data_IF_784471225283
#
_entry.id   IF_784471225283
#
_cell.length_a   1.000
_cell.length_b   1.000
_cell.length_c   1.000
_cell.angle_alpha   90.00
_cell.angle_beta   90.00
_cell.angle_gamma   90.00
#
_symmetry.space_group_name_H-M   'P 1'
#
loop_
_entity.id
_entity.type
_entity.pdbx_description
1 polymer ?
#
# COMPACT_ATOMS: atom_id res chain seq x y z
N UNK A 1 -14.68 3.52 33.27
CA UNK A 1 -13.19 3.63 33.59
C UNK A 1 -12.74 3.70 31.93
N UNK A 2 -12.00 4.69 31.35
CA UNK A 2 -11.99 4.79 29.82
C UNK A 2 -10.78 3.41 29.97
N UNK A 3 -10.76 2.19 28.69
CA UNK A 3 -9.98 1.44 28.13
C UNK A 3 -8.51 1.94 28.60
N UNK A 4 -7.35 1.64 29.44
CA UNK A 4 -6.05 1.66 29.45
C UNK A 4 -5.40 0.65 28.23
N UNK A 5 -4.94 1.25 27.45
CA UNK A 5 -4.36 0.23 26.39
C UNK A 5 -2.91 0.08 27.04
N UNK A 6 -2.12 -0.96 26.55
CA UNK A 6 -0.75 -1.87 27.19
C UNK A 6 -0.31 -1.71 26.01
N UNK A 7 1.09 -1.55 25.66
CA UNK A 7 1.94 -1.96 25.31
C UNK A 7 2.20 -4.01 25.24
N UNK A 8 2.11 -4.43 24.00
CA UNK A 8 2.52 -5.60 23.86
C UNK A 8 4.18 -6.18 23.99
N UNK A 9 4.39 -7.60 24.25
CA UNK A 9 6.28 -7.79 24.32
C UNK A 9 5.91 -8.90 22.63
N UNK A 10 6.80 -9.09 22.24
CA UNK A 10 6.81 -10.13 21.05
C UNK A 10 7.98 -10.85 21.03
N UNK A 11 7.75 -12.51 20.98
CA UNK A 11 9.11 -13.01 20.61
C UNK A 11 8.55 -14.59 19.57
N UNK A 12 9.35 -14.44 18.62
CA UNK A 12 9.50 -15.02 17.56
C UNK A 12 10.28 -14.09 16.47
N UNK A 13 10.04 -14.95 14.83
CA UNK A 13 10.77 -14.79 14.09
C UNK A 13 10.95 -13.10 13.51
N UNK A 14 11.65 -12.74 13.04
CA UNK A 14 11.79 -10.90 12.42
C UNK A 14 10.97 -10.63 11.28
N UNK A 15 10.31 -11.77 10.29
CA UNK A 15 9.56 -11.67 9.13
C UNK A 15 8.12 -11.81 10.04
N UNK A 16 7.62 -12.12 10.74
CA UNK A 16 6.35 -11.87 11.66
C UNK A 16 6.07 -10.67 12.10
N UNK A 17 7.40 -10.48 12.75
CA UNK A 17 6.81 -8.88 13.79
C UNK A 17 7.09 -7.60 12.18
N UNK A 18 6.85 -7.83 11.27
CA UNK A 18 6.52 -6.81 9.98
C UNK A 18 5.41 -6.53 10.01
N UNK A 19 4.38 -7.51 10.34
CA UNK A 19 3.25 -6.92 10.31
C UNK A 19 2.67 -6.25 11.72
N UNK A 20 3.28 -6.88 12.52
CA UNK A 20 3.04 -5.91 13.79
C UNK A 20 3.18 -4.44 14.06
N UNK A 21 4.46 -4.08 13.32
CA UNK A 21 5.36 -2.58 12.90
C UNK A 21 4.26 -2.02 11.90
N UNK A 22 3.61 -2.72 10.69
CA UNK A 22 2.61 -2.28 9.91
C UNK A 22 1.54 -1.92 10.48
N UNK A 23 0.75 -2.37 11.36
CA UNK A 23 -0.23 -1.97 12.41
C UNK A 23 -0.21 -1.23 13.51
N UNK A 24 1.51 -0.54 13.61
CA UNK A 24 2.08 0.13 14.56
C UNK A 24 1.43 -0.38 16.10
N UNK A 25 1.08 -1.29 16.25
CA UNK A 25 1.71 -2.16 17.29
C UNK A 25 2.39 -1.28 18.40
N UNK A 26 2.06 -1.16 19.10
CA UNK A 26 3.21 -0.52 20.47
C UNK A 26 3.72 -1.68 21.32
N UNK A 27 4.81 -1.70 20.95
CA UNK A 27 6.08 -2.99 21.02
C UNK A 27 6.73 -2.44 22.36
N UNK A 28 7.28 -3.35 23.60
CA UNK A 28 7.98 -2.61 25.08
C UNK A 28 8.68 -4.36 24.81
N UNK A 29 10.06 -3.68 25.05
CA UNK A 29 10.85 -4.62 25.39
C UNK A 29 10.80 -5.22 27.35
N UNK A 30 10.45 -4.82 27.68
CA UNK A 30 9.91 -4.98 29.36
C UNK A 30 8.38 -5.98 29.74
N UNK A 31 8.43 -6.96 29.73
CA UNK A 31 7.18 -7.88 29.95
C UNK A 31 6.72 -7.01 30.93
N UNK A 32 6.78 -6.72 32.00
CA UNK A 32 5.86 -6.65 33.02
C UNK A 32 5.36 -4.95 32.55
N UNK A 33 5.51 -4.36 31.48
CA UNK A 33 4.93 -3.83 31.66
C UNK A 33 3.41 -3.64 30.04
N UNK A 34 4.07 -5.17 29.13
CA UNK A 34 2.99 -5.63 28.56
C UNK A 34 1.88 -6.15 29.00
N UNK A 35 1.03 -6.08 28.56
CA UNK A 35 -1.03 -6.40 28.73
C UNK A 35 -1.03 -7.73 28.01
N UNK A 36 -0.23 -7.83 27.20
CA UNK A 36 -0.62 -9.06 26.07
C UNK A 36 0.94 -9.82 25.48
N UNK A 37 1.23 -10.86 25.69
CA UNK A 37 2.07 -11.51 25.02
C UNK A 37 1.91 -11.89 23.84
N UNK A 38 2.46 -11.73 22.29
CA UNK A 38 2.51 -12.16 21.44
C UNK A 38 3.72 -12.66 20.81
N UNK A 39 3.48 -14.28 20.42
CA UNK A 39 4.30 -15.02 19.91
C UNK A 39 3.88 -15.39 18.49
N UNK A 40 5.22 -15.95 17.77
CA UNK A 40 4.68 -17.17 16.38
C UNK A 40 5.01 -18.56 17.43
N UNK A 41 4.37 -19.65 16.28
CA UNK A 41 4.45 -20.93 16.34
C UNK A 41 6.12 -21.70 15.94
N UNK A 42 6.81 -20.42 15.73
CA UNK A 42 8.11 -21.24 15.21
C UNK A 42 8.82 -21.60 16.82
N UNK A 43 10.16 -22.28 16.45
CA UNK A 43 11.31 -22.76 17.82
C UNK A 43 11.69 -21.78 17.99
N UNK A 44 12.08 -20.53 17.65
CA UNK A 44 13.05 -19.99 18.19
C UNK A 44 12.31 -18.86 19.40
N UNK A 45 13.39 -18.87 19.78
CA UNK A 45 12.91 -18.33 21.58
C UNK A 45 11.84 -19.49 22.58
N UNK A 46 12.18 -20.34 21.63
CA UNK A 46 11.22 -21.44 22.43
C UNK A 46 10.67 -21.57 24.71
N UNK A 47 12.21 -21.70 24.54
CA UNK A 47 13.00 -21.67 26.18
C UNK A 47 12.29 -19.89 26.77
N UNK A 48 12.17 -19.19 26.01
CA UNK A 48 11.40 -17.94 26.83
C UNK A 48 10.28 -17.79 26.53
N UNK A 49 9.52 -18.47 25.60
CA UNK A 49 8.23 -18.36 25.17
C UNK A 49 7.56 -19.47 26.15
N UNK A 50 7.74 -20.69 26.49
CA UNK A 50 7.86 -21.52 27.35
C UNK A 50 7.80 -20.34 29.30
N UNK A 51 8.52 -19.97 29.44
CA UNK A 51 8.86 -19.52 30.80
C UNK A 51 7.86 -18.30 30.42
N UNK A 52 7.44 -17.46 29.73
CA UNK A 52 6.40 -16.38 29.69
C UNK A 52 5.20 -16.91 29.84
N UNK A 53 4.88 -18.23 28.77
CA UNK A 53 3.73 -18.95 29.42
C UNK A 53 3.34 -19.07 30.65
N UNK A 54 4.47 -19.95 31.58
CA UNK A 54 3.93 -19.87 32.67
C UNK A 54 3.78 -18.88 33.79
N UNK A 55 4.99 -17.85 33.49
CA UNK A 55 5.03 -16.61 34.42
C UNK A 55 4.13 -15.68 33.99
N UNK A 56 3.72 -15.33 33.03
CA UNK A 56 3.06 -14.37 32.70
C UNK A 56 1.19 -14.08 32.58
N UNK A 57 0.88 -15.59 31.64
CA UNK A 57 -0.12 -16.31 31.45
C UNK A 57 -0.99 -17.25 32.53
N UNK A 58 -0.04 -17.88 32.99
CA UNK A 58 -0.42 -19.51 34.10
C UNK A 58 -0.50 -18.54 35.25
N UNK A 59 0.45 -17.41 35.64
CA UNK A 59 0.64 -17.11 37.06
C UNK A 59 -0.03 -15.77 37.06
N UNK A 60 0.57 -14.60 36.48
CA UNK A 60 -0.17 -13.44 36.17
C UNK A 60 -1.74 -13.17 35.95
N UNK A 61 -2.15 -14.17 35.10
CA UNK A 61 -3.48 -14.32 34.45
C UNK A 61 -3.50 -13.31 33.50
N UNK A 62 -2.57 -13.68 32.69
CA UNK A 62 -2.72 -11.98 31.22
C UNK A 62 -3.08 -13.09 30.58
N UNK A 63 -3.11 -12.48 28.78
CA UNK A 63 -3.09 -13.00 27.58
C UNK A 63 -2.02 -13.66 26.67
N UNK A 64 -1.88 -14.66 26.13
CA UNK A 64 -0.83 -14.87 25.04
C UNK A 64 -1.80 -14.64 23.72
N UNK A 65 -1.08 -14.30 22.88
CA UNK A 65 -1.43 -14.63 21.50
C UNK A 65 -0.78 -14.91 20.90
N UNK A 66 -0.97 -16.50 20.16
CA UNK A 66 -0.10 -17.03 19.43
C UNK A 66 -0.56 -16.73 17.40
N UNK A 67 0.69 -16.39 16.88
CA UNK A 67 0.22 -16.51 15.30
C UNK A 67 0.51 -17.73 14.39
N UNK A 68 -0.62 -17.45 13.96
CA UNK A 68 -1.06 -18.52 12.84
C UNK A 68 0.08 -19.56 12.49
N UNK A 69 -0.04 -20.80 13.25
CA UNK A 69 0.69 -22.00 13.35
C UNK A 69 -0.01 -22.56 12.06
N UNK A 70 1.36 -23.64 11.65
CA UNK A 70 0.77 -24.45 10.14
C UNK A 70 0.91 -25.78 11.11
N UNK A 71 0.57 -26.73 9.87
CA UNK A 71 0.46 -28.14 10.30
C UNK A 71 1.79 -28.85 10.45
N UNK A 72 2.90 -28.12 10.38
CA UNK A 72 4.31 -28.32 11.28
C UNK A 72 5.04 -27.89 12.34
N UNK A 73 4.13 -27.12 12.88
CA UNK A 73 4.32 -26.34 13.78
C UNK A 73 4.41 -26.94 15.49
N UNK A 74 5.71 -27.23 16.33
CA UNK A 74 5.29 -27.63 17.67
C UNK A 74 4.47 -26.82 18.58
N UNK A 75 3.17 -27.57 18.58
CA UNK A 75 2.60 -26.87 19.72
C UNK A 75 2.13 -27.47 20.85
N UNK A 76 3.55 -28.09 21.21
CA UNK A 76 3.35 -29.50 22.71
C UNK A 76 3.71 -28.45 23.96
N UNK A 77 4.43 -27.36 23.55
CA UNK A 77 4.53 -26.64 24.71
C UNK A 77 3.28 -25.64 25.37
N UNK A 78 2.26 -25.47 24.28
CA UNK A 78 0.92 -25.26 24.71
C UNK A 78 0.57 -26.19 25.59
N UNK A 79 -0.41 -26.28 26.83
CA UNK A 79 -1.66 -26.70 27.44
C UNK A 79 -2.45 -27.51 26.42
N UNK A 80 -2.78 -28.56 26.40
CA UNK A 80 -3.41 -30.00 25.78
C UNK A 80 -3.36 -29.90 24.47
N UNK A 81 -3.51 -30.70 23.94
CA UNK A 81 -3.39 -31.55 22.31
C UNK A 81 -4.34 -29.85 21.33
N UNK A 82 -3.67 -29.18 20.80
CA UNK A 82 -4.03 -28.28 19.66
C UNK A 82 -3.29 -29.11 18.63
N UNK A 83 -4.20 -28.64 17.92
CA UNK A 83 -3.95 -29.59 16.48
C UNK A 83 -4.30 -28.46 15.31
N UNK A 84 -3.63 -27.84 14.20
CA UNK A 84 -3.96 -27.03 12.68
C UNK A 84 -3.61 -27.70 11.95
N UNK A 85 -4.71 -27.39 10.59
CA UNK A 85 -4.49 -28.55 9.62
C UNK A 85 -5.63 -27.81 8.75
N UNK A 86 -4.49 -27.58 6.83
CA UNK A 86 -5.51 -26.98 5.76
C UNK A 86 -7.02 -28.01 5.84
N UNK A 87 -7.52 -27.64 5.32
CA UNK A 87 -8.96 -27.81 4.53
C UNK A 87 -8.32 -28.60 3.62
N UNK A 88 -8.72 -30.21 3.80
CA UNK A 88 -9.02 -31.40 3.07
C UNK A 88 -10.18 -31.48 1.81
N UNK A 89 -11.28 -31.17 2.14
CA UNK A 89 -12.73 -31.32 1.58
C UNK A 89 -12.52 -29.78 1.16
N UNK A 90 -13.37 -29.72 0.36
CA UNK A 90 -14.00 -28.08 -0.65
C UNK A 90 -15.29 -27.89 0.06
N UNK A 91 -16.05 -28.16 1.15
CA UNK A 91 -17.09 -27.49 2.56
C UNK A 91 -15.83 -27.40 3.59
N UNK A 92 -14.43 -27.40 3.66
CA UNK A 92 -13.66 -26.78 5.26
C UNK A 92 -13.01 -25.80 4.53
N UNK A 93 -13.49 -25.39 3.40
CA UNK A 93 -12.24 -24.16 2.24
C UNK A 93 -13.36 -22.92 2.80
N UNK A 94 -12.60 -22.35 3.27
CA UNK A 94 -13.15 -20.90 4.17
C UNK A 94 -13.34 -19.68 2.86
N UNK A 95 -14.50 -19.49 2.11
CA UNK A 95 -14.99 -18.48 1.81
C UNK A 95 -15.67 -17.24 2.30
N UNK A 96 -16.54 -17.78 3.47
CA UNK A 96 -17.18 -17.19 4.26
C UNK A 96 -17.45 -17.66 5.49
N UNK A 97 -17.42 -17.04 6.75
CA UNK A 97 -17.85 -17.49 8.31
C UNK A 97 -18.32 -16.49 8.60
N UNK A 98 -19.87 -17.31 9.12
CA UNK A 98 -20.75 -16.58 9.35
C UNK A 98 -20.89 -16.43 11.24
N UNK A 99 -21.27 -15.85 11.71
CA UNK A 99 -20.77 -15.51 13.45
C UNK A 99 -21.98 -16.19 13.69
N UNK A 100 -21.43 -17.14 14.63
CA UNK A 100 -23.03 -17.88 15.47
C UNK A 100 -23.28 -16.94 16.40
N UNK A 101 -24.94 -16.67 17.34
CA UNK A 101 -24.88 -15.88 18.22
C UNK A 101 -24.29 -15.83 19.68
N UNK A 102 -23.81 -16.78 19.74
CA UNK A 102 -22.48 -17.02 20.65
C UNK A 102 -21.32 -15.99 20.34
N UNK A 103 -20.91 -16.14 19.47
CA UNK A 103 -19.70 -15.45 19.08
C UNK A 103 -19.69 -14.11 18.49
N UNK A 104 -21.17 -13.78 18.06
CA UNK A 104 -21.22 -12.59 18.39
C UNK A 104 -21.67 -11.77 19.57
N UNK A 105 -21.63 -12.38 20.75
CA UNK A 105 -21.56 -12.35 22.21
C UNK A 105 -19.94 -12.17 22.92
N UNK A 106 -19.69 -13.23 21.95
CA UNK A 106 -17.74 -13.02 22.70
C UNK A 106 -17.38 -11.75 22.86
N UNK A 107 -16.98 -11.05 23.76
CA UNK A 107 -16.29 -9.86 23.91
C UNK A 107 -14.96 -9.77 22.93
N UNK A 108 -14.00 -11.06 22.73
CA UNK A 108 -12.84 -10.83 22.14
C UNK A 108 -13.11 -10.62 20.24
N UNK A 109 -14.42 -10.67 20.36
CA UNK A 109 -14.78 -10.43 18.38
C UNK A 109 -16.09 -9.12 18.82
N UNK A 110 -15.78 -8.71 19.76
CA UNK A 110 -16.09 -6.93 19.66
C UNK A 110 -15.62 -6.04 18.11
N UNK A 111 -16.78 -5.99 17.31
CA UNK A 111 -16.57 -5.38 16.22
C UNK A 111 -16.59 -6.20 14.95
N UNK A 112 -16.31 -6.73 15.16
CA UNK A 112 -15.83 -8.18 14.27
C UNK A 112 -17.46 -8.95 13.19
N UNK A 113 -17.85 -9.18 12.44
CA UNK A 113 -18.76 -9.13 11.79
C UNK A 113 -18.43 -10.06 10.77
N UNK A 114 -20.09 -10.71 10.32
CA UNK A 114 -19.55 -11.87 9.13
C UNK A 114 -19.30 -11.54 8.04
N UNK A 115 -19.38 -10.07 7.46
CA UNK A 115 -19.01 -9.17 6.70
C UNK A 115 -17.27 -9.41 6.53
N UNK A 116 -16.70 -8.99 7.57
CA UNK A 116 -15.25 -8.89 7.69
C UNK A 116 -14.59 -9.94 7.15
N UNK A 117 -15.27 -11.57 7.65
CA UNK A 117 -15.17 -13.01 6.87
C UNK A 117 -15.60 -13.58 5.83
N UNK A 118 -15.72 -12.25 5.03
CA UNK A 118 -16.01 -13.05 3.61
C UNK A 118 -15.16 -12.71 2.76
N UNK A 119 -14.40 -13.61 2.25
CA UNK A 119 -13.19 -13.63 1.18
C UNK A 119 -13.81 -13.75 -0.29
N UNK A 120 -12.97 -12.83 -1.42
CA UNK A 120 -12.76 -13.23 -2.51
C UNK A 120 -12.82 -14.36 -3.16
N UNK A 121 -11.93 -15.38 -2.85
CA UNK A 121 -11.36 -16.53 -3.21
C UNK A 121 -11.94 -17.71 -1.96
N UNK A 122 -11.84 -18.72 -2.28
CA UNK A 122 -11.40 -19.79 -1.17
C UNK A 122 -10.27 -19.85 -0.37
N UNK A 123 -10.33 -19.57 0.67
CA UNK A 123 -8.96 -19.93 1.34
C UNK A 123 -8.84 -21.64 2.30
N UNK A 124 -8.23 -22.26 1.23
CA UNK A 124 -7.36 -23.71 1.38
C UNK A 124 -6.11 -23.87 1.95
N UNK A 125 -5.45 -22.66 1.87
CA UNK A 125 -3.75 -22.08 2.28
C UNK A 125 -3.90 -22.40 3.81
N UNK A 126 -5.11 -21.69 4.51
CA UNK A 126 -4.84 -21.69 5.73
C UNK A 126 -5.21 -22.96 7.13
N UNK A 127 -4.03 -22.50 7.71
CA UNK A 127 -4.51 -24.49 8.45
C UNK A 127 -5.45 -24.37 9.62
N UNK A 128 -6.74 -24.77 9.36
CA UNK A 128 -8.20 -24.36 10.70
C UNK A 128 -7.14 -25.01 11.54
N UNK A 129 -7.47 -24.31 13.03
CA UNK A 129 -7.50 -25.36 14.33
C UNK A 129 -8.78 -26.30 14.27
N UNK A 130 -8.49 -27.53 14.23
CA UNK A 130 -9.55 -28.38 14.34
C UNK A 130 -9.34 -29.18 16.06
N UNK A 131 -8.28 -28.91 16.83
CA UNK A 131 -8.76 -29.31 18.03
C UNK A 131 -7.72 -27.94 19.11
N UNK A 132 -8.62 -27.79 20.03
CA UNK A 132 -7.72 -26.45 20.90
C UNK A 132 -7.72 -26.96 22.49
N UNK A 133 -7.41 -28.45 22.67
CA UNK A 133 -7.51 -28.44 23.99
C UNK A 133 -8.95 -28.42 25.11
N UNK A 134 -9.26 -28.44 26.04
CA UNK A 134 -10.63 -27.32 26.94
C UNK A 134 -10.54 -26.07 26.49
N UNK A 135 -10.15 -25.61 25.07
CA UNK A 135 -10.42 -24.07 24.50
C UNK A 135 -11.95 -24.32 23.82
N UNK A 136 -12.50 -23.13 23.14
CA UNK A 136 -13.05 -22.90 22.50
C UNK A 136 -13.00 -22.27 21.07
N UNK A 137 -13.01 -23.25 20.19
CA UNK A 137 -12.62 -23.12 18.76
C UNK A 137 -13.91 -21.91 17.97
N UNK A 138 -13.50 -20.78 17.13
CA UNK A 138 -14.48 -19.81 16.83
C UNK A 138 -13.64 -19.73 15.17
N UNK A 139 -14.55 -18.99 14.77
CA UNK A 139 -14.64 -18.46 13.37
C UNK A 139 -14.02 -19.85 12.26
N UNK A 140 -14.90 -20.57 12.50
CA UNK A 140 -14.77 -22.20 11.75
C UNK A 140 -13.13 -22.42 11.84
N UNK A 141 -12.62 -22.05 13.06
CA UNK A 141 -11.13 -22.46 13.01
C UNK A 141 -10.07 -21.92 13.05
N UNK A 142 -10.39 -20.42 12.79
CA UNK A 142 -9.79 -19.02 12.40
C UNK A 142 -9.29 -18.58 13.64
N UNK A 143 -10.07 -18.93 15.12
CA UNK A 143 -9.36 -18.69 16.21
C UNK A 143 -9.68 -19.25 17.10
N UNK A 144 -9.27 -19.54 18.15
CA UNK A 144 -9.12 -20.23 19.67
C UNK A 144 -8.49 -19.38 20.70
N UNK A 145 -9.30 -19.86 21.73
CA UNK A 145 -9.70 -19.05 23.40
C UNK A 145 -9.08 -20.08 24.09
N UNK A 146 -8.16 -20.41 24.36
CA UNK A 146 -7.93 -21.84 25.87
C UNK A 146 -7.41 -21.41 26.77
N UNK A 147 -8.27 -21.38 28.18
CA UNK A 147 -7.86 -21.63 29.44
C UNK A 147 -6.42 -21.65 29.70
N UNK A 148 -5.73 -20.90 30.11
CA UNK A 148 -4.37 -21.40 30.66
C UNK A 148 -4.27 -21.26 31.97
N UNK A 149 -4.27 -21.77 33.07
CA UNK A 149 -3.97 -21.57 34.95
C UNK A 149 -4.88 -19.94 34.66
N UNK A 150 -4.52 -18.63 35.15
CA UNK A 150 -5.31 -17.72 35.48
C UNK A 150 -5.52 -17.27 33.95
N UNK A 151 -5.09 -17.13 33.37
CA UNK A 151 -5.02 -16.68 32.00
C UNK A 151 -5.73 -17.36 30.85
N UNK A 152 -5.08 -16.58 29.98
CA UNK A 152 -5.87 -17.29 28.74
C UNK A 152 -4.51 -17.13 27.32
N UNK A 153 -4.82 -18.18 26.50
CA UNK A 153 -4.35 -18.20 25.38
C UNK A 153 -5.29 -18.09 23.68
N UNK A 154 -4.58 -17.31 22.80
CA UNK A 154 -5.21 -17.07 22.05
C UNK A 154 -4.95 -17.29 20.29
N UNK A 155 -5.01 -18.37 19.88
CA UNK A 155 -4.50 -18.77 18.94
C UNK A 155 -5.40 -18.08 17.14
N UNK A 156 -4.87 -17.42 16.19
CA UNK A 156 -4.82 -16.29 15.43
C UNK A 156 -4.07 -17.08 13.78
N UNK A 157 -5.23 -17.60 13.02
CA UNK A 157 -4.72 -18.19 11.81
C UNK A 157 -4.80 -17.32 10.86
N UNK A 158 -5.15 -15.93 11.16
CA UNK A 158 -5.23 -15.09 10.05
C UNK A 158 -4.33 -14.55 9.95
N UNK A 159 -3.22 -14.99 8.74
CA UNK A 159 -2.38 -14.17 8.34
C UNK A 159 -2.05 -13.20 7.41
N UNK A 160 -2.04 -11.50 7.52
CA UNK A 160 -2.63 -10.55 6.73
C UNK A 160 -2.08 -10.48 5.17
N UNK A 161 -0.93 -11.23 5.14
CA UNK A 161 0.28 -11.48 4.28
C UNK A 161 0.21 -12.61 2.92
N UNK A 162 -1.08 -13.34 3.60
CA UNK A 162 -1.77 -14.51 2.95
C UNK A 162 -3.17 -13.47 1.90
N UNK A 163 -2.94 -12.62 2.49
CA UNK A 163 -4.34 -11.66 1.63
C UNK A 163 -3.85 -10.34 0.91
N UNK A 164 -2.25 -10.24 0.89
CA UNK A 164 -1.80 -8.94 0.10
C UNK A 164 -2.32 -9.61 -1.30
N UNK A 165 -2.02 -7.91 -2.11
CA UNK A 165 -3.14 -7.64 -3.37
C UNK A 165 -4.58 -8.00 -3.77
N UNK A 166 -5.22 -8.17 -2.67
CA UNK A 166 -6.43 -8.86 -2.58
C UNK A 166 -7.68 -7.55 -2.31
N UNK A 167 -8.91 -7.14 -2.04
CA UNK A 167 -9.79 -6.55 -1.61
C UNK A 167 -10.04 -7.22 0.11
N UNK A 168 -9.67 -8.20 0.67
CA UNK A 168 -9.64 -9.13 1.17
C UNK A 168 -9.31 -8.65 2.58
N UNK A 169 -7.73 -8.06 2.13
CA UNK A 169 -6.97 -7.21 2.46
C UNK A 169 -7.29 -6.62 3.68
N UNK A 170 -7.83 -5.20 3.19
CA UNK A 170 -8.42 -4.30 4.52
C UNK A 170 -9.59 -4.80 5.46
N UNK A 171 -9.90 -6.13 5.18
CA UNK A 171 -10.84 -6.85 6.30
C UNK A 171 -10.32 -7.55 6.83
N UNK A 172 -9.16 -7.87 6.91
CA UNK A 172 -8.47 -8.97 7.62
C UNK A 172 -7.24 -7.56 8.23
N UNK A 173 -7.03 -6.63 7.84
CA UNK A 173 -6.33 -5.63 8.67
C UNK A 173 -7.52 -4.69 9.86
N UNK A 174 -8.90 -5.03 9.05
CA UNK A 174 -9.82 -4.62 10.16
C UNK A 174 -10.15 -5.38 11.40
N UNK A 175 -10.17 -6.49 11.06
CA UNK A 175 -10.63 -7.97 11.77
C UNK A 175 -9.27 -7.88 12.96
N UNK A 176 -8.05 -7.27 12.70
CA UNK A 176 -6.67 -7.44 13.34
C UNK A 176 -6.85 -6.10 14.14
N UNK A 177 -7.15 -4.71 13.85
CA UNK A 177 -7.84 -3.79 14.59
C UNK A 177 -8.50 -4.03 15.66
N UNK A 178 -9.66 -4.17 15.29
CA UNK A 178 -10.35 -4.91 16.30
C UNK A 178 -10.06 -5.77 17.42
N UNK A 179 -9.35 -6.92 16.85
CA UNK A 179 -8.88 -7.94 18.04
C UNK A 179 -7.51 -7.65 18.94
N UNK A 180 -6.98 -6.29 18.81
CA UNK A 180 -5.70 -6.17 19.39
C UNK A 180 -6.65 -5.03 19.83
N UNK A 181 -7.48 -4.07 19.43
CA UNK A 181 -8.64 -3.51 20.45
C UNK A 181 -9.32 -4.30 21.69
N UNK A 182 -9.78 -5.45 21.53
CA UNK A 182 -10.17 -6.27 22.28
C UNK A 182 -9.23 -6.73 23.73
N UNK A 183 -8.37 -6.65 22.80
CA UNK A 183 -7.00 -7.32 23.86
C UNK A 183 -6.62 -5.86 24.64
N UNK A 184 -6.99 -4.80 24.52
CA UNK A 184 -7.00 -3.47 25.05
C UNK A 184 -5.08 -3.63 24.47
N UNK A 185 -4.72 -3.32 23.42
CA UNK A 185 -3.05 -3.51 23.04
C UNK A 185 -3.31 -2.09 22.30
N UNK A 186 -2.35 -1.53 22.40
CA UNK A 186 -2.02 0.18 22.19
C UNK A 186 -1.88 -0.17 20.10
N UNK A 187 -2.46 0.32 19.59
CA UNK A 187 -2.34 0.95 17.85
C UNK A 187 -1.65 2.37 18.14
N UNK A 188 -0.33 2.62 18.10
CA UNK A 188 -0.10 3.68 17.76
C UNK A 188 0.14 4.67 16.62
N UNK A 189 -1.09 4.23 15.54
CA UNK A 189 -1.41 4.56 14.61
C UNK A 189 -1.67 6.15 14.09
N UNK A 190 -1.14 6.64 14.01
CA UNK A 190 -1.54 8.35 13.37
C UNK A 190 -1.73 8.36 12.22
N UNK A 191 -2.97 8.24 12.08
CA UNK A 191 -3.97 8.73 10.75
C UNK A 191 -3.10 9.99 10.02
N UNK A 192 -2.16 9.77 9.16
CA UNK A 192 -1.47 11.08 8.32
C UNK A 192 -2.77 11.66 7.60
N UNK A 193 -3.57 12.34 7.98
CA UNK A 193 -4.97 13.02 7.35
C UNK A 193 -4.14 13.89 6.24
N UNK A 194 -2.57 13.94 5.86
CA UNK A 194 -2.19 14.83 5.64
C UNK A 194 -1.22 13.92 4.58
N UNK A 195 -1.32 14.37 2.97
CA UNK A 195 -0.67 13.47 2.27
C UNK A 195 0.65 14.26 2.12
N UNK A 196 1.96 13.64 2.58
CA UNK A 196 3.56 14.24 2.02
C UNK A 196 3.74 14.45 0.32
N UNK A 197 2.91 13.78 -0.39
CA UNK A 197 3.57 14.79 -1.38
C UNK A 197 3.60 15.55 -1.88
N UNK A 198 4.76 16.43 -2.85
CA UNK A 198 5.30 17.61 -2.95
C UNK A 198 3.63 17.89 -4.02
N UNK A 199 2.71 18.33 -3.98
CA UNK A 199 1.78 18.57 -4.70
C UNK A 199 2.75 20.07 -5.64
N UNK A 200 2.13 19.63 -7.23
CA UNK A 200 2.13 20.60 -8.13
C UNK A 200 1.62 20.80 -9.49
N UNK A 201 0.42 20.26 -9.27
CA UNK A 201 -0.74 20.65 -9.79
C UNK A 201 -1.11 21.88 -10.28
N UNK A 202 -1.43 22.90 -9.16
CA UNK A 202 -1.20 24.20 -9.39
C UNK A 202 -0.07 24.79 -10.02
N UNK A 203 0.84 24.51 -10.40
CA UNK A 203 1.97 25.50 -11.17
C UNK A 203 1.63 25.47 -12.34
N UNK A 204 2.20 26.69 -12.75
CA UNK A 204 2.13 26.83 -14.21
C UNK A 204 3.53 25.97 -14.83
N UNK A 205 2.94 25.48 -15.81
CA UNK A 205 4.43 24.90 -16.06
C UNK A 205 5.14 25.76 -17.80
N UNK A 206 6.04 25.97 -18.19
CA UNK A 206 6.53 26.60 -19.55
C UNK A 206 6.49 25.38 -20.60
N UNK A 207 5.73 25.74 -21.54
CA UNK A 207 5.03 25.14 -22.25
C UNK A 207 5.29 25.82 -24.26
N UNK A 208 5.87 24.89 -24.76
CA UNK A 208 6.36 25.31 -26.67
C UNK A 208 5.89 24.05 -27.56
N UNK A 209 5.34 24.34 -28.51
CA UNK A 209 5.15 23.58 -29.57
C UNK A 209 6.56 22.93 -30.18
N UNK A 210 6.44 21.89 -30.90
CA UNK A 210 7.34 21.55 -31.50
C UNK A 210 7.39 20.39 -32.85
N UNK A 211 6.77 21.42 -33.52
CA UNK A 211 5.95 20.90 -34.94
C UNK A 211 7.12 19.83 -35.97
N UNK A 212 8.56 20.61 -35.63
CA UNK A 212 9.24 20.07 -36.63
C UNK A 212 9.98 18.29 -35.65
N UNK A 213 9.52 18.34 -34.46
CA UNK A 213 9.54 17.58 -33.44
C UNK A 213 11.76 17.48 -33.49
N UNK A 214 12.25 19.01 -33.61
CA UNK A 214 13.71 19.27 -33.06
C UNK A 214 13.92 18.95 -31.47
N UNK A 215 13.06 19.35 -30.78
CA UNK A 215 12.72 19.31 -29.00
C UNK A 215 13.86 18.47 -28.41
N UNK A 216 13.72 16.85 -29.29
CA UNK A 216 14.59 15.96 -28.87
C UNK A 216 16.35 16.34 -29.09
N UNK A 217 16.64 16.52 -30.41
CA UNK A 217 18.05 16.89 -30.96
C UNK A 217 18.37 18.36 -30.77
N UNK A 218 17.85 18.69 -30.11
CA UNK A 218 18.29 19.99 -29.76
C UNK A 218 18.36 20.62 -28.00
N UNK A 219 17.79 19.44 -27.40
CA UNK A 219 17.94 18.46 -26.35
C UNK A 219 16.99 19.89 -25.44
N UNK A 220 15.95 20.03 -25.69
CA UNK A 220 14.95 21.16 -24.76
C UNK A 220 14.29 20.07 -23.47
N UNK A 221 15.21 18.78 -23.04
CA UNK A 221 15.15 18.51 -21.49
C UNK A 221 16.25 18.59 -20.81
N UNK A 222 17.08 19.54 -21.09
CA UNK A 222 18.71 19.61 -20.41
C UNK A 222 18.38 20.81 -19.76
N UNK A 223 18.58 20.86 -18.55
CA UNK A 223 18.82 22.01 -17.10
C UNK A 223 18.95 23.10 -17.42
N UNK A 224 19.65 23.37 -18.92
CA UNK A 224 20.79 24.50 -19.00
C UNK A 224 19.96 24.98 -20.48
N UNK A 225 18.79 23.83 -20.87
CA UNK A 225 18.32 24.93 -22.79
C UNK A 225 17.51 26.30 -21.80
N UNK A 226 17.62 27.43 -22.82
CA UNK A 226 16.99 28.46 -22.57
C UNK A 226 15.26 28.02 -22.83
N UNK A 227 14.26 28.09 -22.07
CA UNK A 227 13.23 28.34 -22.05
C UNK A 227 12.28 29.52 -21.45
N UNK A 228 13.52 31.15 -21.72
CA UNK A 228 12.69 32.17 -20.69
C UNK A 228 11.90 32.67 -22.10
N UNK A 229 11.75 32.10 -22.76
CA UNK A 229 10.06 32.22 -23.74
C UNK A 229 9.28 31.71 -24.27
N UNK A 230 9.39 30.65 -23.59
CA UNK A 230 8.14 29.62 -23.85
C UNK A 230 7.02 30.18 -23.01
N UNK A 231 5.11 29.79 -23.75
CA UNK A 231 4.36 30.61 -22.58
C UNK A 231 4.25 29.44 -21.53
N UNK A 232 3.48 29.72 -21.16
CA UNK A 232 3.11 29.28 -19.36
C UNK A 232 1.49 28.73 -19.47
N UNK A 233 1.43 27.42 -19.38
CA UNK A 233 0.27 26.50 -19.61
C UNK A 233 -0.16 26.00 -17.55
N UNK A 234 -1.28 25.59 -17.43
CA UNK A 234 -1.67 24.55 -16.01
C UNK A 234 -2.22 23.57 -16.39
N UNK A 235 -1.65 22.39 -15.37
CA UNK A 235 -2.05 20.97 -15.77
C UNK A 235 -3.31 21.06 -15.45
N UNK A 236 -4.13 20.07 -15.69
CA UNK A 236 -5.50 19.46 -15.30
C UNK A 236 -6.50 20.14 -16.51
N UNK A 237 -5.54 20.32 -17.94
CA UNK A 237 -6.56 20.92 -18.60
C UNK A 237 -5.60 20.81 -20.45
N UNK A 238 -6.74 20.51 -21.13
CA UNK A 238 -5.84 20.46 -22.34
C UNK A 238 -5.15 22.10 -22.79
N UNK A 239 -3.91 22.17 -23.64
CA UNK A 239 -3.31 22.83 -24.49
C UNK A 239 -4.54 23.83 -25.11
N UNK A 240 -5.84 23.08 -26.15
CA UNK A 240 -6.28 23.64 -26.46
C UNK A 240 -7.16 25.03 -26.17
N UNK A 241 -7.49 24.28 -24.97
CA UNK A 241 -8.24 24.78 -23.58
C UNK A 241 -7.93 26.32 -23.16
N UNK A 242 -6.22 26.13 -23.60
CA UNK A 242 -5.60 27.51 -23.29
C UNK A 242 -4.94 27.85 -24.19
N UNK A 243 -5.55 28.56 -25.76
CA UNK A 243 -5.40 28.78 -26.56
C UNK A 243 -4.70 28.06 -27.60
N UNK A 244 -4.47 26.73 -27.56
CA UNK A 244 -3.26 26.78 -28.32
C UNK A 244 -3.64 25.45 -29.66
N UNK A 245 -3.70 26.38 -30.37
CA UNK A 245 -4.76 25.98 -31.80
C UNK A 245 -4.22 26.17 -32.83
N UNK A 246 -2.59 26.31 -33.39
CA UNK A 246 -1.79 26.80 -34.54
C UNK A 246 -2.21 25.02 -35.15
N UNK A 247 -2.11 25.36 -36.21
CA UNK A 247 -2.35 24.21 -37.28
C UNK A 247 -0.91 23.55 -37.00
N UNK A 248 -0.83 22.04 -37.34
CA UNK A 248 1.20 21.90 -37.39
C UNK A 248 0.99 21.10 -39.65
N UNK A 249 1.50 21.52 -40.15
CA UNK A 249 1.17 21.28 -41.49
C UNK A 249 2.01 19.87 -41.63
N UNK A 250 2.82 19.43 -40.94
CA UNK A 250 3.19 18.25 -40.81
C UNK A 250 2.23 17.03 -40.51
N UNK A 251 1.44 17.86 -39.54
CA UNK A 251 0.20 16.76 -39.08
C UNK A 251 -1.05 17.09 -38.91
N UNK A 252 -1.47 17.65 -39.82
CA UNK A 252 -2.78 18.55 -40.28
C UNK A 252 -4.11 17.99 -39.43
N UNK A 253 -5.18 18.64 -38.56
CA UNK A 253 -5.94 18.44 -38.18
C UNK A 253 -7.22 18.92 -38.90
N UNK A 254 -8.66 18.60 -38.69
CA UNK A 254 -9.80 19.35 -38.95
C UNK A 254 -9.96 20.71 -39.17
N UNK A 255 -10.27 21.61 -39.60
CA UNK A 255 -10.36 23.08 -39.73
C UNK A 255 -10.82 23.58 -38.38
N UNK A 256 -9.81 24.38 -37.58
CA UNK A 256 -10.04 25.55 -36.04
C UNK A 256 -10.36 24.02 -35.20
N UNK A 257 -9.49 22.78 -35.39
CA UNK A 257 -8.79 21.96 -34.47
C UNK A 257 -7.90 22.31 -33.77
N UNK A 258 -7.57 21.37 -32.77
CA UNK A 258 -6.28 20.85 -31.96
C UNK A 258 -5.09 21.19 -32.68
N UNK A 259 -3.76 21.80 -31.62
CA UNK A 259 -2.23 21.32 -32.34
C UNK A 259 -2.13 20.04 -31.93
N UNK A 260 -1.55 19.50 -32.92
CA UNK A 260 -1.16 18.14 -33.08
C UNK A 260 0.12 18.43 -33.85
N UNK A 261 1.08 16.89 -32.93
CA UNK A 261 2.37 16.62 -33.53
C UNK A 261 2.87 16.90 -31.35
N UNK A 262 4.40 17.39 -31.70
CA UNK A 262 5.30 17.09 -30.24
C UNK A 262 5.36 18.64 -29.16
N UNK A 263 4.74 18.81 -28.05
CA UNK A 263 4.88 19.84 -27.51
C UNK A 263 5.55 19.44 -25.76
N UNK A 264 6.10 20.65 -25.41
CA UNK A 264 6.74 20.42 -24.30
C UNK A 264 6.27 20.86 -23.33
N UNK A 265 6.28 20.35 -22.50
CA UNK A 265 6.35 20.62 -20.85
C UNK A 265 7.66 21.28 -19.92
N UNK A 266 7.72 21.72 -19.37
CA UNK A 266 9.01 22.52 -18.65
C UNK A 266 8.63 23.06 -17.10
N UNK A 267 9.58 22.33 -16.12
CA UNK A 267 9.07 23.10 -14.83
C UNK A 267 10.03 22.83 -13.72
N UNK A 268 10.28 24.48 -13.54
CA UNK A 268 11.90 24.36 -12.76
C UNK A 268 11.36 24.16 -11.45
N UNK A 269 11.90 23.92 -10.12
CA UNK A 269 11.34 24.04 -9.31
C UNK A 269 12.40 23.20 -8.44
N UNK A 270 12.52 23.74 -6.89
CA UNK A 270 12.96 23.02 -5.80
C UNK A 270 12.86 22.51 -4.97
N UNK A 271 13.27 21.33 -4.13
CA UNK A 271 12.76 20.35 -3.76
C UNK A 271 13.34 20.42 -2.14
N UNK A 272 12.40 20.89 -1.08
CA UNK A 272 12.54 20.79 0.39
C UNK A 272 13.17 19.22 0.68
N UNK A 273 14.17 19.54 1.99
CA UNK A 273 15.20 18.52 2.29
C UNK A 273 13.85 17.32 2.73
N UNK A 274 13.38 17.40 3.45
CA UNK A 274 12.48 16.23 3.58
C UNK A 274 12.39 14.88 2.48
N UNK A 275 12.02 15.59 0.96
CA UNK A 275 11.90 14.55 0.26
C UNK A 275 13.20 13.95 -0.47
N UNK A 276 14.47 14.63 -0.04
CA UNK A 276 16.02 14.36 -0.84
C UNK A 276 16.21 12.65 -0.11
N UNK A 277 15.70 12.36 0.62
CA UNK A 277 16.20 11.04 1.20
C UNK A 277 15.48 10.21 1.22
N UNK A 278 13.77 10.09 0.44
CA UNK A 278 14.12 8.89 -0.36
C UNK A 278 14.11 8.65 -1.57
N UNK A 279 14.01 7.47 -2.31
CA UNK A 279 13.58 6.86 -3.49
C UNK A 279 11.90 7.81 -3.65
N UNK A 280 12.01 8.64 -4.56
CA UNK A 280 10.47 9.05 -5.14
C UNK A 280 10.23 8.91 -6.33
N UNK A 281 8.82 9.32 -6.33
CA UNK A 281 8.00 9.16 -7.80
C UNK A 281 7.60 10.15 -8.53
N UNK A 282 7.63 10.74 -10.05
CA UNK A 282 6.49 11.40 -10.55
C UNK A 282 5.30 11.11 -10.70
N UNK A 283 4.23 11.31 -10.51
CA UNK A 283 2.88 11.03 -10.24
C UNK A 283 2.28 11.78 -11.46
N UNK A 284 2.03 11.57 -12.35
CA UNK A 284 1.10 12.63 -13.25
C UNK A 284 -0.47 11.89 -13.26
N UNK A 285 -1.31 12.89 -13.71
CA UNK A 285 -2.59 12.15 -13.66
C UNK A 285 -2.74 11.71 -15.31
N UNK A 286 -3.54 11.42 -15.91
CA UNK A 286 -3.37 11.60 -17.26
C UNK A 286 -3.16 12.22 -18.49
N UNK A 287 -2.02 12.04 -19.05
CA UNK A 287 -1.59 12.93 -20.12
C UNK A 287 -2.62 12.67 -21.41
N UNK A 288 -3.06 13.48 -22.10
CA UNK A 288 -3.59 13.27 -23.52
C UNK A 288 -2.54 12.93 -24.65
N UNK A 289 -2.07 12.16 -25.28
CA UNK A 289 -0.73 11.39 -26.00
C UNK A 289 -0.02 10.73 -25.41
N UNK A 290 0.78 10.36 -25.92
CA UNK A 290 2.12 10.12 -25.50
C UNK A 290 2.87 11.08 -25.23
N UNK A 291 3.79 10.13 -23.73
CA UNK A 291 4.98 10.97 -23.49
C UNK A 291 6.50 10.43 -22.69
N UNK A 292 6.78 11.36 -23.26
CA UNK A 292 8.33 10.87 -22.57
C UNK A 292 8.86 11.76 -21.35
N UNK A 293 9.53 11.31 -20.42
CA UNK A 293 10.14 11.93 -19.20
C UNK A 293 11.03 12.35 -18.72
N UNK A 294 11.79 13.45 -18.38
CA UNK A 294 12.94 13.75 -18.34
C UNK A 294 13.08 14.80 -16.63
N UNK A 295 13.97 14.17 -16.02
CA UNK A 295 14.41 15.09 -14.74
C UNK A 295 16.01 14.81 -14.93
N UNK A 296 16.19 16.44 -14.96
CA UNK A 296 17.87 17.16 -14.85
C UNK A 296 18.54 16.61 -16.17
N UNK A 297 17.57 15.86 -17.48
CA UNK A 297 18.30 15.57 -18.54
C UNK A 297 18.42 14.03 -18.65
N UNK A 298 17.64 13.65 -17.59
CA UNK A 298 17.97 12.04 -17.53
C UNK A 298 16.40 11.40 -17.97
N UNK A 299 16.33 10.47 -18.71
CA UNK A 299 15.35 10.08 -19.07
C UNK A 299 14.62 9.23 -17.74
N UNK A 300 13.46 9.23 -17.34
CA UNK A 300 13.37 8.58 -16.21
C UNK A 300 11.94 8.00 -16.50
N UNK A 301 11.02 8.10 -17.59
CA UNK A 301 10.44 7.05 -18.44
C UNK A 301 9.44 7.90 -19.71
N UNK A 302 8.47 6.85 -20.15
CA UNK A 302 7.63 6.95 -21.34
C UNK A 302 6.66 6.15 -21.27
N UNK A 303 5.89 6.74 -21.42
CA UNK A 303 4.49 5.82 -21.93
C UNK A 303 3.95 6.24 -23.24
N UNK A 304 3.30 4.79 -24.46
CA UNK A 304 3.33 5.45 -25.50
C UNK A 304 2.22 4.30 -25.85
N UNK A 305 1.27 4.68 -26.84
CA UNK A 305 0.77 3.11 -27.77
C UNK A 305 1.15 1.95 -27.31
N UNK A 306 2.58 1.35 -28.03
CA UNK A 306 3.36 0.18 -27.88
C UNK A 306 3.68 0.10 -26.18
N UNK A 307 4.14 1.08 -25.55
CA UNK A 307 4.35 0.59 -24.01
C UNK A 307 3.30 0.41 -23.12
N UNK A 308 2.05 0.66 -23.51
CA UNK A 308 0.84 0.93 -22.57
C UNK A 308 0.23 -0.69 -22.96
N UNK A 309 0.23 -1.25 -23.59
CA UNK A 309 -0.52 -2.46 -23.99
C UNK A 309 -1.97 -2.17 -24.19
N UNK A 310 -2.09 -1.30 -24.25
CA UNK A 310 -4.06 -0.90 -24.15
C UNK A 310 -4.09 0.41 -25.50
N UNK A 311 -5.43 0.80 -25.92
CA UNK A 311 -5.62 2.00 -26.58
C UNK A 311 -6.43 3.01 -26.02
N UNK A 312 -6.11 2.72 -24.29
CA UNK A 312 -6.61 4.03 -23.42
C UNK A 312 -5.07 4.69 -22.63
N UNK A 313 -4.28 4.36 -23.41
CA UNK A 313 -3.02 5.36 -22.79
C UNK A 313 -2.87 6.41 -22.24
N UNK A 314 -3.73 7.43 -23.33
CA UNK A 314 -3.98 8.60 -23.04
C UNK A 314 -4.82 8.95 -22.10
N UNK A 315 -5.65 7.95 -21.11
CA UNK A 315 -6.43 8.16 -19.78
C UNK A 315 -5.36 7.41 -18.61
N UNK A 316 -4.46 7.08 -18.96
CA UNK A 316 -2.89 6.33 -17.75
C UNK A 316 -3.01 7.33 -16.98
N UNK A 317 -3.02 6.79 -15.48
CA UNK A 317 -2.44 7.55 -14.56
C UNK A 317 -0.33 7.20 -14.83
N UNK A 318 -0.18 8.01 -14.86
CA UNK A 318 1.83 8.23 -14.55
C UNK A 318 2.33 7.88 -13.63
N UNK A 319 3.23 7.14 -13.35
CA UNK A 319 3.66 6.82 -12.13
C UNK A 319 5.26 6.79 -11.87
N UNK A 320 6.09 7.05 -12.44
CA UNK A 320 7.37 7.11 -13.45
C UNK A 320 8.81 7.02 -11.96
N UNK A 321 9.42 6.23 -11.68
CA UNK A 321 10.26 6.23 -10.41
C UNK A 321 11.10 6.64 -10.87
N UNK A 322 11.34 7.59 -10.12
CA UNK A 322 12.92 8.57 -10.07
C UNK A 322 14.35 7.78 -9.50
N UNK A 323 15.64 7.81 -10.18
CA UNK A 323 16.68 7.36 -9.37
C UNK A 323 17.04 7.91 -8.58
N UNK A 324 17.67 7.26 -7.19
CA UNK A 324 18.39 7.67 -6.45
C UNK A 324 19.48 8.91 -6.27
N UNK A 325 19.31 10.31 -6.37
CA UNK A 325 20.28 10.83 -6.27
C UNK A 325 20.38 12.06 -7.70
N UNK A 326 18.82 12.05 -8.60
CA UNK A 326 18.83 12.80 -9.40
C UNK A 326 18.28 13.99 -9.14
N UNK A 327 17.45 14.04 -8.08
CA UNK A 327 17.08 15.18 -7.61
C UNK A 327 17.99 16.51 -6.79
N UNK A 328 18.08 17.51 -6.36
CA UNK A 328 19.10 18.49 -6.24
C UNK A 328 17.77 18.90 -5.30
N UNK A 329 18.20 20.11 -4.05
CA UNK A 329 17.64 20.63 -3.29
C UNK A 329 16.94 21.49 -3.83
N UNK A 330 17.85 22.32 -5.02
CA UNK A 330 17.59 23.42 -5.66
C UNK A 330 17.66 23.21 -7.47
N UNK A 331 17.04 24.41 -8.20
CA UNK A 331 17.43 24.04 -10.10
C UNK A 331 17.01 22.43 -10.31
N UNK A 332 16.05 22.11 -10.05
CA UNK A 332 15.28 20.85 -10.95
C UNK A 332 14.82 20.92 -11.74
N UNK A 333 14.99 20.57 -13.10
CA UNK A 333 13.81 20.46 -14.13
C UNK A 333 13.46 19.45 -14.60
N UNK A 334 12.30 19.14 -14.89
CA UNK A 334 11.08 18.20 -14.81
C UNK A 334 10.88 19.05 -16.54
N UNK A 335 11.03 18.31 -17.75
CA UNK A 335 10.56 18.22 -18.98
C UNK A 335 9.85 16.95 -19.49
N UNK A 336 8.99 17.53 -20.02
CA UNK A 336 7.90 16.11 -20.60
C UNK A 336 7.54 16.65 -22.01
N UNK A 337 7.69 15.85 -23.06
CA UNK A 337 7.56 15.47 -24.25
C UNK A 337 6.05 15.09 -24.57
N UNK A 338 5.14 15.88 -24.89
CA UNK A 338 3.83 14.96 -25.60
C UNK A 338 3.65 14.67 -26.93
N UNK A 339 3.35 13.69 -27.02
CA UNK A 339 3.00 13.75 -28.66
C UNK A 339 1.44 13.45 -28.72
N UNK A 340 0.68 14.38 -29.27
CA UNK A 340 -0.93 14.15 -29.63
C UNK A 340 -0.67 13.65 -31.22
N UNK A 341 -1.40 12.77 -31.39
CA UNK A 341 -1.67 12.27 -32.84
C UNK A 341 -3.06 13.10 -33.08
N UNK A 342 -3.69 13.25 -32.09
CA UNK A 342 -4.80 13.75 -32.73
C UNK A 342 -6.12 14.26 -31.76
N UNK A 343 -7.18 15.22 -31.52
CA UNK A 343 -7.92 15.74 -30.68
C UNK A 343 -7.22 16.26 -29.44
N UNK A 344 -7.32 16.61 -28.16
CA UNK A 344 -7.38 17.88 -27.20
C UNK A 344 -5.77 17.01 -26.54
N UNK A 345 -4.47 17.53 -26.44
CA UNK A 345 -3.69 16.99 -26.07
C UNK A 345 -3.17 17.49 -24.43
N UNK A 346 -1.74 17.08 -24.43
CA UNK A 346 -1.52 17.91 -23.08
C UNK A 346 -1.13 17.30 -21.75
N UNK A 347 -1.36 17.92 -20.03
CA UNK A 347 -1.06 17.49 -19.04
C UNK A 347 -2.81 17.42 -18.62
N UNK A 348 -3.66 16.91 -18.89
CA UNK A 348 -5.27 16.79 -19.02
C UNK A 348 -5.58 16.29 -17.58
N UNK A 349 -5.00 15.93 -16.73
CA UNK A 349 -5.73 15.65 -14.90
C UNK A 349 -4.48 15.70 -14.33
N UNK A 350 -5.21 15.86 -12.75
CA UNK A 350 -4.22 16.31 -11.87
C UNK A 350 -4.81 14.64 -11.22
N UNK A 351 -3.59 14.15 -9.94
CA UNK A 351 -2.75 15.24 -9.32
C UNK A 351 -1.19 15.14 -10.40
N UNK A 352 -0.48 16.20 -10.18
CA UNK A 352 0.69 16.11 -10.72
C UNK A 352 1.69 16.45 -9.46
N UNK A 353 2.59 15.39 -8.94
CA UNK A 353 3.18 15.57 -7.74
C UNK A 353 4.48 14.50 -7.87
N UNK A 354 5.27 15.22 -6.66
CA UNK A 354 6.74 13.89 -6.43
C UNK A 354 5.95 13.47 -5.04
N UNK A 355 5.97 12.18 -4.75
CA UNK A 355 5.83 11.37 -3.44
C UNK A 355 7.01 10.34 -3.27
N UNK A 356 7.45 10.02 -2.00
CA UNK A 356 8.28 9.17 -1.70
C UNK A 356 7.76 7.96 -1.90
N UNK A 357 8.74 6.97 -2.46
CA UNK A 357 8.66 5.39 -3.02
C UNK A 357 8.33 4.95 -1.98
N UNK A 358 8.67 5.06 -0.66
CA UNK A 358 8.83 4.30 0.55
C UNK A 358 7.85 4.58 2.13
N UNK A 359 6.97 5.97 1.13
CA UNK A 359 5.84 6.06 2.30
C UNK A 359 4.87 5.25 1.93
N UNK A 360 4.81 3.98 2.67
CA UNK A 360 2.82 3.34 2.58
C UNK A 360 2.23 4.61 2.70
N UNK A 361 1.05 4.07 2.33
CA UNK A 361 -0.49 4.83 2.44
C UNK A 361 -0.43 4.38 3.96
N UNK A 362 0.11 4.50 5.06
CA UNK A 362 0.39 4.57 6.46
C UNK A 362 -1.17 4.80 7.23
N UNK A 363 -2.16 4.38 6.52
CA UNK A 363 -3.56 4.49 6.73
C UNK A 363 -3.75 3.00 6.77
N UNK A 364 -4.25 2.66 7.92
CA UNK A 364 -5.22 1.47 8.32
C UNK A 364 -6.54 1.61 7.41
N UNK A 365 -6.93 2.61 6.72
CA UNK A 365 -7.62 2.76 6.12
C UNK A 365 -7.53 2.62 4.91
N UNK A 366 -6.85 2.21 4.39
CA UNK A 366 -5.75 2.57 2.53
C UNK A 366 -5.04 1.33 2.04
N UNK A 367 -4.68 -0.04 3.10
CA UNK A 367 -3.77 -0.25 3.00
C UNK A 367 -3.27 -1.46 1.83
N UNK A 368 -4.15 -1.16 0.80
CA UNK A 368 -3.93 -1.46 -0.27
C UNK A 368 -3.65 -1.16 -1.38
N UNK A 369 -3.42 0.51 -0.81
CA UNK A 369 -2.79 1.68 -2.05
C UNK A 369 -1.68 1.68 -2.31
N UNK A 370 -0.94 1.11 -1.58
CA UNK A 370 0.83 0.72 -2.19
C UNK A 370 0.67 -0.12 -3.30
N UNK A 371 0.04 -1.32 -3.29
CA UNK A 371 0.35 -2.13 -4.08
C UNK A 371 -0.99 -2.19 -5.10
N UNK A 372 -2.05 -1.72 -4.94
CA UNK A 372 -3.43 -1.15 -6.00
C UNK A 372 -2.81 -0.39 -7.19
N UNK A 373 -1.82 0.14 -6.57
CA UNK A 373 -1.05 1.53 -7.66
C UNK A 373 0.50 0.28 -8.01
N UNK A 374 1.27 -0.23 -7.38
CA UNK A 374 2.69 -0.89 -7.58
C UNK A 374 1.91 -1.84 -8.72
N UNK A 375 0.87 -2.99 -8.62
CA UNK A 375 0.49 -4.15 -9.22
C UNK A 375 -0.54 -3.74 -9.91
N UNK A 376 -1.37 -2.39 -10.29
CA UNK A 376 -2.54 -1.91 -11.23
C UNK A 376 -1.76 -2.76 -12.30
N UNK A 377 -3.06 -3.87 -13.16
CA UNK A 377 -2.51 -4.37 -14.54
C UNK A 377 -2.60 -2.72 -15.34
N UNK A 378 -2.99 -1.84 -15.12
CA UNK A 378 -3.25 -0.26 -15.73
C UNK A 378 -2.03 0.43 -16.02
N UNK A 379 -1.24 0.51 -14.55
CA UNK A 379 0.08 0.89 -14.38
C UNK A 379 1.16 0.92 -15.25
N UNK A 380 1.65 -0.41 -15.23
CA UNK A 380 2.74 -0.14 -16.55
C UNK A 380 3.14 -1.53 -17.75
N UNK A 381 2.30 -2.89 -17.74
CA UNK A 381 2.27 -3.61 -18.42
C UNK A 381 1.31 -4.52 -19.11
N UNK A 382 0.62 -4.49 -19.91
CA UNK A 382 -0.47 -5.42 -20.81
C UNK A 382 0.25 -6.11 -21.88
N UNK A 383 0.27 -7.44 -21.55
CA UNK A 383 1.04 -8.74 -22.55
C UNK A 383 0.95 -8.07 -23.62
#
# INVERSE_FOLDING_TARGET
SPVQYKSAVYAGKPENSSFLKRMQVRITDLPENAGVLIVDASENELDKKKKWLNDFVIRQGKTMLVLWPDENSDLSWLPGKIMAGKALERKEKIFKVILSAEEKQNKLLNGITSEDMYFKFFRDEIPLIRKAGSGKIMLSGLLAEIPAGQGKIIICQLNPDQHENERSFGKVYRFWANLFTSLSVALDSRLNLYWNGLEISQREWLFEIDPENAGIKTEWFQPAFNDNNWKRLKTGKSWESQGITSENPALPGPPHTSYNGNAWYRLHLDIPEKYLKSDLYLEIGAIAGEDTVWLNGSLIGTTSKKTAGSKNYYQAFRNYKNPSGLLRGKNNVIAVCVYNEGGFGGLTKWPVRISPADQPYDTVLFPLEKNRKQGDPYRYVMW
#
